data_IF_334674500454
#
_entry.id   IF_334674500454
#
_cell.length_a   1.000
_cell.length_b   1.000
_cell.length_c   1.000
_cell.angle_alpha   90.00
_cell.angle_beta   90.00
_cell.angle_gamma   90.00
#
_symmetry.space_group_name_H-M   'P 1'
#
loop_
_entity.id
_entity.type
_entity.pdbx_description
1 polymer ?
#
# COMPACT_ATOMS: atom_id res chain seq x y z
N UNK A 1 -8.12 7.26 -18.95
CA UNK A 1 -7.36 6.61 -18.66
C UNK A 1 -6.80 6.28 -17.59
N UNK A 2 -6.31 4.87 -17.23
CA UNK A 2 -6.10 4.55 -16.01
C UNK A 2 -4.19 4.55 -16.27
N UNK A 3 -3.60 5.18 -15.35
CA UNK A 3 -1.78 5.61 -15.85
C UNK A 3 -1.17 3.86 -15.38
N UNK A 4 -1.97 3.23 -15.46
CA UNK A 4 -1.26 1.38 -15.20
C UNK A 4 -1.56 0.16 -16.43
N UNK A 5 -0.49 -0.40 -16.52
CA UNK A 5 -1.05 -1.74 -16.99
C UNK A 5 -2.11 -2.81 -16.82
N UNK A 6 -2.74 -2.62 -15.79
CA UNK A 6 -3.87 -3.44 -14.98
C UNK A 6 -4.84 -2.09 -14.55
N UNK A 7 -5.93 -2.84 -13.98
CA UNK A 7 -6.61 -1.86 -13.43
C UNK A 7 -6.83 -2.35 -11.66
N UNK A 8 -5.54 -3.07 -11.16
CA UNK A 8 -5.21 -2.70 -9.69
C UNK A 8 -5.14 -1.91 -9.49
N UNK A 9 -5.59 -1.55 -8.21
CA UNK A 9 -6.18 0.10 -7.20
C UNK A 9 -6.67 0.78 -8.10
N UNK A 10 -7.26 0.51 -8.93
CA UNK A 10 -8.64 1.57 -9.42
C UNK A 10 -9.59 1.02 -9.20
N UNK A 11 -10.11 -0.32 -9.23
CA UNK A 11 -11.21 -0.97 -8.96
C UNK A 11 -11.70 -0.97 -7.57
N UNK A 12 -12.86 0.87 -7.39
CA UNK A 12 -12.98 0.97 -5.91
C UNK A 12 -13.57 -0.17 -5.01
N UNK A 13 -13.11 -0.44 -4.05
CA UNK A 13 -13.67 -1.59 -2.87
C UNK A 13 -14.79 -0.72 -2.51
N UNK A 14 -16.20 -1.30 -2.91
CA UNK A 14 -17.57 -1.12 -2.10
C UNK A 14 -18.25 -2.31 -2.49
N UNK A 15 -19.63 -2.16 -2.01
CA UNK A 15 -20.44 -3.53 -2.09
C UNK A 15 -21.42 -2.78 -3.84
N UNK A 16 -21.75 -3.76 -4.90
CA UNK A 16 -21.93 -3.24 -6.15
C UNK A 16 -23.20 -4.57 -5.92
N UNK A 17 -24.37 -3.62 -6.24
CA UNK A 17 -25.57 -3.89 -6.56
C UNK A 17 -25.47 -4.79 -8.54
N UNK A 18 -25.62 -5.72 -8.29
CA UNK A 18 -25.61 -6.07 -9.97
C UNK A 18 -27.29 -6.79 -10.31
N UNK A 19 -27.30 -6.40 -11.88
CA UNK A 19 -28.90 -7.04 -11.94
C UNK A 19 -28.31 -8.67 -11.78
N UNK A 20 -29.61 -9.13 -11.63
CA UNK A 20 -29.95 -10.59 -11.75
C UNK A 20 -30.10 -10.95 -13.01
N UNK A 21 -30.56 -10.25 -14.18
CA UNK A 21 -30.08 -10.86 -15.87
C UNK A 21 -29.03 -9.53 -16.37
N UNK A 22 -28.81 -10.13 -17.30
CA UNK A 22 -27.99 -9.61 -18.16
C UNK A 22 -26.16 -8.21 -17.99
N UNK A 23 -25.92 -9.31 -16.32
CA UNK A 23 -24.85 -8.74 -15.86
C UNK A 23 -23.37 -9.28 -16.73
N UNK A 24 -22.63 -8.39 -16.88
CA UNK A 24 -21.12 -8.48 -17.64
C UNK A 24 -20.07 -8.49 -16.32
N UNK A 25 -19.03 -9.02 -16.81
CA UNK A 25 -17.86 -8.21 -15.77
C UNK A 25 -17.32 -6.80 -16.03
N UNK A 26 -17.62 -6.50 -17.32
CA UNK A 26 -16.96 -5.02 -18.20
C UNK A 26 -18.36 -3.91 -17.08
N UNK A 27 -19.42 -4.80 -16.81
CA UNK A 27 -20.58 -3.89 -16.08
C UNK A 27 -19.74 -3.06 -14.35
N UNK A 28 -19.48 -4.41 -13.99
CA UNK A 28 -18.78 -4.18 -12.52
C UNK A 28 -17.38 -3.43 -12.83
N UNK A 29 -16.47 -3.78 -13.91
CA UNK A 29 -15.13 -3.02 -13.85
C UNK A 29 -15.41 -1.69 -13.98
N UNK A 30 -16.31 -1.27 -14.87
CA UNK A 30 -17.09 0.17 -15.18
C UNK A 30 -18.06 1.07 -14.03
N UNK A 31 -18.61 0.35 -13.38
CA UNK A 31 -18.82 0.84 -12.00
C UNK A 31 -17.89 1.02 -10.74
N UNK A 32 -16.58 0.08 -10.79
CA UNK A 32 -15.71 0.11 -10.03
C UNK A 32 -15.13 1.49 -10.48
N UNK A 33 -13.80 1.54 -11.37
CA UNK A 33 -13.35 2.62 -12.17
C UNK A 33 -14.80 4.08 -11.94
N UNK A 34 -15.68 4.16 -11.87
CA UNK A 34 -16.49 5.49 -11.79
C UNK A 34 -16.85 5.43 -10.65
N UNK A 35 -17.13 4.73 -9.80
CA UNK A 35 -16.71 4.92 -8.14
C UNK A 35 -15.78 5.75 -7.83
N UNK A 36 -14.70 4.63 -8.29
CA UNK A 36 -13.11 5.60 -7.70
C UNK A 36 -13.32 7.01 -8.72
N UNK A 37 -13.51 7.12 -9.76
CA UNK A 37 -13.44 8.88 -9.83
C UNK A 37 -14.54 9.60 -8.86
N UNK A 38 -16.04 9.26 -8.57
CA UNK A 38 -16.71 9.89 -7.91
C UNK A 38 -16.11 10.14 -6.35
N UNK A 39 -15.44 9.19 -5.98
CA UNK A 39 -15.08 9.05 -4.37
C UNK A 39 -13.52 9.57 -4.37
N UNK A 40 -13.00 9.69 -5.28
CA UNK A 40 -11.61 9.90 -5.19
C UNK A 40 -10.73 11.06 -5.94
N UNK A 41 -11.01 10.98 -7.54
CA UNK A 41 -10.55 11.97 -8.29
C UNK A 41 -11.17 13.07 -8.34
N UNK A 42 -12.43 13.17 -8.66
CA UNK A 42 -13.34 14.76 -8.57
C UNK A 42 -13.09 15.35 -6.77
N UNK A 43 -13.40 15.00 -5.87
CA UNK A 43 -12.81 15.73 -4.45
C UNK A 43 -11.47 15.54 -4.36
N UNK A 44 -10.34 15.09 -4.84
CA UNK A 44 -8.94 15.01 -4.43
C UNK A 44 -8.07 14.92 -5.52
N UNK A 45 -8.23 14.41 -6.38
CA UNK A 45 -7.36 14.50 -8.05
C UNK A 45 -6.70 15.62 -8.32
N UNK A 46 -7.31 17.12 -8.16
CA UNK A 46 -6.57 17.90 -8.46
C UNK A 46 -5.08 18.58 -8.28
N UNK A 47 -5.12 18.02 -6.37
CA UNK A 47 -3.74 18.04 -5.95
C UNK A 47 -2.92 17.31 -5.34
N UNK A 48 -2.17 16.74 -5.80
CA UNK A 48 -1.83 15.40 -5.69
C UNK A 48 0.01 15.68 -4.71
N UNK A 49 0.05 16.82 -4.56
CA UNK A 49 1.35 17.36 -4.11
C UNK A 49 2.66 17.09 -4.73
N UNK A 50 2.78 16.97 -6.12
CA UNK A 50 3.98 16.89 -6.35
C UNK A 50 4.13 15.35 -7.11
N UNK A 51 3.06 14.30 -7.08
CA UNK A 51 3.55 12.83 -6.99
C UNK A 51 1.95 12.52 -8.09
N UNK A 52 2.19 11.51 -9.04
CA UNK A 52 1.67 10.99 -9.99
C UNK A 52 0.29 10.27 -9.57
N UNK A 53 -0.82 10.48 -10.34
CA UNK A 53 -2.22 9.22 -9.72
C UNK A 53 -0.88 7.91 -9.46
N UNK A 54 -1.03 7.42 -10.17
CA UNK A 54 -0.43 6.14 -10.56
C UNK A 54 0.93 5.81 -8.97
N UNK A 55 1.92 6.56 -8.20
CA UNK A 55 2.61 6.54 -7.15
C UNK A 55 1.79 6.87 -6.01
N UNK A 56 0.37 7.91 -5.97
CA UNK A 56 -0.37 7.85 -4.65
C UNK A 56 -1.19 6.23 -5.07
N UNK A 57 -1.85 6.04 -5.85
CA UNK A 57 -2.53 4.76 -6.18
C UNK A 57 -1.38 3.68 -5.45
N UNK A 58 -0.64 3.72 -5.62
CA UNK A 58 0.82 1.97 -5.84
C UNK A 58 0.68 2.58 -4.06
N UNK A 59 1.02 3.33 -3.28
CA UNK A 59 1.51 4.22 -1.74
C UNK A 59 0.18 3.36 -1.31
N UNK A 60 -0.70 4.15 -1.66
CA UNK A 60 -2.55 3.75 -1.08
C UNK A 60 -2.73 2.01 -0.84
N UNK A 61 -2.52 1.82 -2.18
CA UNK A 61 -2.54 0.05 -1.79
C UNK A 61 -1.95 -0.43 -0.92
N UNK A 62 -0.22 -0.30 -0.49
CA UNK A 62 0.53 -0.70 0.33
C UNK A 62 0.26 -0.34 1.53
N UNK A 63 -0.44 0.75 1.85
CA UNK A 63 -0.93 1.36 3.45
C UNK A 63 -2.42 0.66 3.89
N UNK A 64 -2.98 0.18 2.73
CA UNK A 64 -4.15 -0.64 2.99
C UNK A 64 -3.71 -1.80 3.81
N UNK A 65 -2.93 -2.59 3.34
CA UNK A 65 -2.51 -3.90 3.82
C UNK A 65 -1.14 -4.01 4.98
N UNK A 66 -0.82 -3.05 4.97
CA UNK A 66 0.21 -2.80 6.05
C UNK A 66 -0.05 -2.07 7.33
N UNK A 67 -1.55 -1.40 7.41
CA UNK A 67 -2.04 -0.31 8.72
C UNK A 67 -3.49 -0.74 8.42
N UNK A 68 -4.02 -1.91 9.25
CA UNK A 68 -5.40 -2.11 9.77
C UNK A 68 -5.77 -0.61 10.17
N UNK A 69 -5.70 0.46 11.04
CA UNK A 69 -6.18 1.21 11.96
C UNK A 69 -5.73 2.91 10.76
N UNK A 70 -7.11 3.10 10.13
CA UNK A 70 -7.09 4.30 9.27
C UNK A 70 -6.63 5.53 9.61
N UNK A 71 -6.58 5.94 11.02
CA UNK A 71 -6.18 6.87 11.77
C UNK A 71 -4.41 7.12 11.33
N UNK A 72 -3.49 5.68 11.49
CA UNK A 72 -2.11 5.93 11.10
C UNK A 72 -1.25 5.89 10.27
N UNK A 73 -2.50 5.63 9.05
CA UNK A 73 -2.14 5.69 7.81
C UNK A 73 -1.11 6.59 7.64
N UNK A 74 -1.50 8.00 7.42
CA UNK A 74 -0.83 8.91 6.93
C UNK A 74 0.86 8.85 7.82
N UNK A 75 0.80 8.65 9.10
CA UNK A 75 2.04 8.09 9.81
C UNK A 75 2.84 7.80 8.91
N UNK A 76 2.43 6.52 8.74
CA UNK A 76 2.94 5.11 7.84
C UNK A 76 3.35 5.35 6.39
N UNK A 77 2.60 6.59 5.85
CA UNK A 77 2.96 6.91 4.90
C UNK A 77 4.10 7.97 4.65
N UNK A 78 3.77 8.86 5.38
CA UNK A 78 5.46 9.52 5.97
C UNK A 78 6.26 9.01 6.04
N UNK A 79 6.63 7.74 6.73
CA UNK A 79 7.93 6.85 6.71
C UNK A 79 8.05 6.02 5.44
N UNK A 80 7.32 5.86 4.64
CA UNK A 80 6.93 5.54 3.53
C UNK A 80 7.97 6.12 2.33
N UNK A 81 7.39 7.40 2.04
CA UNK A 81 7.87 8.59 1.49
C UNK A 81 9.33 9.15 2.07
N UNK A 82 9.24 9.32 2.91
CA UNK A 82 10.55 9.69 3.78
C UNK A 82 11.29 8.37 2.95
N UNK A 83 11.68 7.29 2.98
CA UNK A 83 12.37 6.34 2.42
C UNK A 83 12.40 5.80 0.90
N UNK A 84 11.45 6.33 0.18
CA UNK A 84 10.99 6.89 -1.53
C UNK A 84 12.62 8.07 -1.72
N UNK A 85 12.53 9.09 -0.92
CA UNK A 85 12.87 10.63 -1.03
C UNK A 85 14.56 10.20 -0.59
N UNK A 86 14.61 9.49 0.25
CA UNK A 86 15.71 9.26 0.11
C UNK A 86 16.82 8.09 -0.07
N UNK A 87 15.99 7.37 -0.91
CA UNK A 87 16.64 6.14 -1.70
C UNK A 87 16.79 4.86 -1.38
N UNK A 88 16.30 4.42 -0.25
CA UNK A 88 16.20 3.44 0.87
C UNK A 88 15.46 2.45 0.33
N UNK A 89 15.29 1.17 0.63
CA UNK A 89 14.39 -0.02 0.20
C UNK A 89 13.10 0.43 1.25
N UNK A 90 12.36 0.08 0.72
CA UNK A 90 10.52 0.23 1.43
C UNK A 90 10.46 -0.90 2.88
N UNK A 91 10.99 -2.14 2.00
CA UNK A 91 11.12 -3.64 3.10
C UNK A 91 9.30 -3.58 3.57
N UNK A 92 8.30 -3.46 2.49
CA UNK A 92 7.11 -3.52 2.46
C UNK A 92 6.78 -5.12 2.55
N UNK A 93 6.11 -6.41 3.46
CA UNK A 93 5.98 -7.28 3.38
C UNK A 93 5.10 -7.84 2.32
N UNK A 94 3.56 -6.49 2.68
CA UNK A 94 2.79 -7.26 1.73
C UNK A 94 3.00 -7.55 0.24
N UNK A 95 4.08 -6.50 -0.02
CA UNK A 95 4.85 -6.74 -2.06
C UNK A 95 5.15 -7.66 -2.19
N UNK A 96 6.02 -8.04 -1.43
CA UNK A 96 6.64 -9.89 -2.00
C UNK A 96 5.57 -10.49 -1.70
N UNK A 97 4.19 -10.44 -1.13
CA UNK A 97 3.03 -11.06 -0.82
C UNK A 97 1.68 -11.28 -1.73
N UNK A 98 2.09 -10.64 -2.85
CA UNK A 98 1.13 -10.09 -3.50
C UNK A 98 1.15 -11.04 -5.03
N UNK A 99 2.23 -11.80 -5.48
CA UNK A 99 2.50 -12.51 -6.16
C UNK A 99 2.18 -14.28 -5.77
N UNK A 100 1.99 -14.11 -4.07
CA UNK A 100 1.27 -15.38 -4.13
C UNK A 100 0.36 -16.03 -4.29
N UNK A 101 0.19 -17.26 -4.68
CA UNK A 101 -1.19 -17.89 -5.25
C UNK A 101 -2.01 -18.39 -3.54
N UNK A 102 -1.37 -18.12 -2.41
CA UNK A 102 -1.84 -18.57 -1.18
C UNK A 102 -1.25 -17.28 -0.40
N UNK A 103 -2.17 -16.26 0.24
CA UNK A 103 -1.41 -15.25 1.05
C UNK A 103 -0.74 -15.50 2.24
N UNK A 104 -1.05 -16.38 2.89
CA UNK A 104 -0.68 -17.34 4.24
C UNK A 104 0.42 -17.88 4.17
N UNK A 105 0.73 -18.61 2.89
CA UNK A 105 1.52 -19.40 2.87
C UNK A 105 2.69 -19.02 3.00
N UNK A 106 3.34 -18.82 4.70
CA UNK A 106 4.29 -18.89 4.98
C UNK A 106 5.85 -19.26 4.18
N UNK A 107 5.85 -20.51 3.86
CA UNK A 107 7.00 -21.64 3.39
C UNK A 107 7.69 -20.23 1.87
N UNK A 108 6.25 -20.24 1.31
CA UNK A 108 6.65 -19.64 -0.20
C UNK A 108 6.77 -17.88 0.00
N UNK A 109 6.04 -17.17 1.19
CA UNK A 109 6.67 -15.86 1.36
C UNK A 109 8.14 -16.24 1.78
N UNK A 110 8.26 -16.67 2.82
CA UNK A 110 9.94 -16.67 2.85
C UNK A 110 10.79 -16.93 2.14
N UNK A 111 10.76 -18.07 1.02
CA UNK A 111 11.36 -17.56 -0.50
C UNK A 111 11.19 -16.65 -1.44
N UNK A 112 10.09 -16.19 -1.15
CA UNK A 112 10.32 -14.87 -2.18
C UNK A 112 10.82 -13.61 -1.40
N UNK A 113 10.68 -13.52 -0.10
CA UNK A 113 11.17 -12.38 0.86
C UNK A 113 12.68 -12.74 0.20
N UNK A 114 13.32 -13.56 -0.17
CA UNK A 114 15.16 -13.75 -0.52
C UNK A 114 15.24 -13.74 -2.05
N UNK A 115 14.30 -13.64 -2.59
CA UNK A 115 14.55 -13.09 -4.23
C UNK A 115 14.61 -11.79 -4.52
N UNK A 116 15.76 -11.54 -4.81
CA UNK A 116 15.72 -9.93 -5.66
C UNK A 116 15.83 -10.27 -7.08
N UNK A 117 15.56 -11.18 -7.55
CA UNK A 117 14.84 -11.26 -9.03
C UNK A 117 13.14 -10.48 -9.26
N UNK A 118 12.44 -10.42 -8.28
CA UNK A 118 11.19 -10.77 -8.13
C UNK A 118 11.02 -9.07 -7.60
N UNK A 119 10.74 -8.14 -9.02
CA UNK A 119 10.29 -6.93 -8.62
C UNK A 119 8.96 -6.29 -7.85
N UNK A 120 8.68 -7.34 -6.93
CA UNK A 120 7.98 -6.69 -5.99
C UNK A 120 8.14 -6.65 -4.46
N UNK A 121 9.44 -7.44 -4.78
CA UNK A 121 10.25 -7.31 -3.52
C UNK A 121 11.13 -5.96 -2.90
N UNK A 122 10.43 -5.22 -2.35
CA UNK A 122 10.80 -4.30 -1.80
C UNK A 122 11.50 -3.78 -0.94
N UNK A 123 12.44 -5.54 -0.45
CA UNK A 123 13.63 -5.05 0.59
C UNK A 123 14.87 -5.04 -0.66
N UNK A 124 15.00 -5.33 -1.58
CA UNK A 124 15.80 -5.20 -2.61
C UNK A 124 15.50 -3.97 -3.96
N UNK A 125 14.47 -4.20 -4.34
CA UNK A 125 14.11 -3.25 -4.84
C UNK A 125 13.82 -1.86 -4.31
N UNK A 126 14.46 -0.37 -5.36
CA UNK A 126 14.12 0.94 -4.30
C UNK A 126 13.33 1.58 -4.95
N UNK A 127 12.02 2.95 -4.36
CA UNK A 127 11.27 3.52 -5.01
C UNK A 127 9.60 2.61 -4.63
N UNK A 128 8.77 2.67 -5.19
CA UNK A 128 7.86 2.10 -5.40
C UNK A 128 7.50 0.74 -6.57
N UNK A 129 7.22 0.05 -5.97
CA UNK A 129 6.42 -1.45 -6.61
C UNK A 129 6.11 -1.55 -8.38
N UNK A 130 5.84 -2.09 -8.86
CA UNK A 130 5.56 -1.49 -10.21
C UNK A 130 4.22 -1.31 -10.55
N UNK A 131 3.32 -1.89 -9.83
CA UNK A 131 1.62 -1.86 -9.89
C UNK A 131 1.15 -1.56 -8.47
N UNK A 132 -0.07 -1.14 -8.27
CA UNK A 132 -0.66 -1.38 -6.66
C UNK A 132 -1.20 -2.80 -6.45
N UNK A 133 -0.94 -3.25 -5.42
CA UNK A 133 -0.81 -4.38 -4.63
C UNK A 133 -2.13 -5.02 -4.01
N UNK A 134 -3.12 -4.35 -4.63
CA UNK A 134 -4.48 -3.90 -3.95
C UNK A 134 -5.40 -2.74 -4.50
N UNK A 135 -6.77 -2.86 -3.85
CA UNK A 135 -7.53 -1.72 -4.21
C UNK A 135 -8.07 -0.51 -3.16
N UNK A 136 -7.27 0.50 -3.11
CA UNK A 136 -7.38 1.12 -1.52
C UNK A 136 -8.40 1.86 -1.46
N UNK A 137 -9.03 2.09 -0.10
CA UNK A 137 -10.10 3.12 -0.31
C UNK A 137 -9.86 4.33 0.38
N UNK A 138 -10.43 5.52 0.10
CA UNK A 138 -10.41 6.66 -0.10
C UNK A 138 -9.43 7.20 1.16
N UNK A 139 -9.45 6.02 2.33
CA UNK A 139 -8.80 6.87 3.74
C UNK A 139 -7.35 6.39 3.02
N UNK A 140 -7.10 5.15 2.62
CA UNK A 140 -5.35 5.33 2.41
C UNK A 140 -5.25 5.82 1.25
N UNK A 141 -6.11 6.30 0.12
CA UNK A 141 -5.52 7.67 -0.93
C UNK A 141 -5.31 8.62 -0.46
N UNK A 142 -6.19 9.30 0.91
CA UNK A 142 -5.72 10.57 1.01
C UNK A 142 -4.44 10.27 2.05
N UNK A 143 -3.97 9.52 3.01
CA UNK A 143 -3.07 9.23 3.18
C UNK A 143 -1.85 9.26 2.54
N UNK A 144 -1.50 8.81 1.17
CA UNK A 144 -1.06 8.85 0.68
C UNK A 144 -0.25 10.19 -0.46
N UNK A 145 -1.48 11.28 -0.30
CA UNK A 145 -1.47 12.43 -0.99
C UNK A 145 -1.06 13.59 0.63
N UNK A 146 -1.04 13.49 1.45
CA UNK A 146 -1.52 13.87 2.84
C UNK A 146 -0.57 13.28 4.01
N UNK A 147 0.64 13.52 3.23
CA UNK A 147 1.40 12.57 4.79
C UNK A 147 1.47 12.84 5.69
N UNK A 148 1.93 12.77 7.36
CA UNK A 148 2.64 12.99 8.40
C UNK A 148 3.33 13.53 8.29
N UNK A 149 3.90 14.70 7.72
CA UNK A 149 5.58 15.10 8.22
C UNK A 149 6.34 14.40 9.68
N UNK A 150 7.49 13.71 9.18
CA UNK A 150 7.88 12.67 10.06
C UNK A 150 9.28 12.35 10.10
N UNK A 151 10.08 12.27 11.30
CA UNK A 151 11.72 12.28 11.53
C UNK A 151 11.74 10.27 11.27
N UNK A 152 10.57 9.77 11.72
CA UNK A 152 10.99 8.11 11.34
C UNK A 152 11.07 7.90 10.43
N UNK A 153 11.89 6.95 10.66
CA UNK A 153 12.59 5.46 9.19
C UNK A 153 11.89 4.60 8.98
N UNK A 154 11.89 3.94 10.18
CA UNK A 154 11.29 2.30 10.25
C UNK A 154 9.83 2.79 11.30
N UNK A 155 9.39 1.90 11.27
CA UNK A 155 7.65 0.91 12.03
C UNK A 155 7.53 -0.22 11.72
N UNK A 156 6.72 -0.84 13.01
CA UNK A 156 6.60 -2.16 13.76
C UNK A 156 5.30 -1.95 13.89
N UNK A 157 4.27 -3.40 13.98
CA UNK A 157 3.60 -3.49 14.86
C UNK A 157 3.59 -4.36 15.54
N UNK A 158 3.48 -4.29 16.89
CA UNK A 158 3.13 -5.27 18.05
C UNK A 158 1.78 -6.32 17.73
N UNK A 159 1.71 -7.17 18.73
CA UNK A 159 0.99 -8.73 18.53
C UNK A 159 -0.65 -8.06 18.77
N UNK A 160 -0.97 -6.86 19.08
CA UNK A 160 -2.33 -5.80 19.55
C UNK A 160 -2.20 -5.00 18.27
N UNK A 161 -1.50 -5.07 17.20
CA UNK A 161 -1.46 -4.33 16.30
C UNK A 161 -1.07 -2.74 16.87
N UNK A 162 -0.79 -2.49 17.93
CA UNK A 162 -0.19 -1.06 17.88
C UNK A 162 0.67 -0.75 16.97
N UNK A 163 0.93 0.53 16.34
CA UNK A 163 2.45 1.32 15.54
C UNK A 163 3.57 1.94 16.82
N UNK A 164 4.39 1.22 16.33
CA UNK A 164 5.37 1.66 17.03
C UNK A 164 6.63 2.00 16.06
N UNK A 165 6.91 3.20 15.30
CA UNK A 165 7.66 4.25 15.04
C UNK A 165 8.92 4.55 15.56
N UNK A 166 9.86 4.30 14.79
CA UNK A 166 11.59 4.71 15.26
C UNK A 166 12.43 5.33 14.42
N UNK A 167 13.14 5.82 15.08
CA UNK A 167 14.36 7.17 14.15
C UNK A 167 15.26 6.47 13.17
N UNK A 168 15.58 5.19 13.82
CA UNK A 168 17.15 4.59 13.41
C UNK A 168 16.65 3.10 13.28
N UNK A 169 17.74 2.65 12.66
CA UNK A 169 17.22 0.94 12.98
C UNK A 169 17.74 0.60 13.97
N UNK A 170 18.63 0.97 14.83
CA UNK A 170 19.28 0.47 16.34
C UNK A 170 17.86 0.71 17.16
N UNK A 171 17.11 1.96 17.27
CA UNK A 171 15.74 2.04 17.94
C UNK A 171 14.91 0.82 17.45
N UNK A 172 14.56 0.70 15.96
CA UNK A 172 14.18 -0.66 15.48
C UNK A 172 14.20 -1.79 16.05
N UNK A 173 15.32 -2.06 16.03
CA UNK A 173 16.15 -3.06 16.50
C UNK A 173 15.55 -3.96 17.90
N UNK A 174 15.78 -2.77 18.67
CA UNK A 174 15.26 -2.38 20.24
C UNK A 174 13.70 -2.71 20.34
N UNK A 175 13.08 -2.02 19.24
CA UNK A 175 11.44 -2.16 19.90
C UNK A 175 11.32 -3.49 19.43
N UNK A 176 11.61 -4.41 18.07
CA UNK A 176 11.81 -5.63 17.54
C UNK A 176 11.90 -6.55 18.83
N UNK A 177 13.12 -6.27 19.23
CA UNK A 177 13.25 -7.91 20.33
C UNK A 177 12.18 -7.08 22.14
N UNK A 178 12.17 -6.24 22.00
CA UNK A 178 11.19 -5.61 23.49
C UNK A 178 9.36 -6.47 23.25
N UNK A 179 9.22 -5.67 21.95
CA UNK A 179 8.13 -6.33 21.62
C UNK A 179 7.77 -7.84 21.00
N UNK A 180 8.73 -8.57 20.81
CA UNK A 180 9.10 -9.76 20.48
C UNK A 180 8.53 -10.14 18.94
N UNK A 181 8.94 -9.23 18.17
CA UNK A 181 8.40 -9.41 16.99
C UNK A 181 9.52 -9.56 15.90
N UNK A 182 9.48 -10.86 15.08
CA UNK A 182 10.53 -11.45 14.28
C UNK A 182 10.23 -11.78 12.64
#
# INVERSE_FOLDING_TARGET
>A
DVPSPTFEGYLYPETYKVPATGFTPELLVTRQLKTFQERFLEPHGQDLKGRTLHEIVVMASMLEREEPKPKNRPLVAGILWNRIDGDDPLGVDATSRYELDEWNDRKAFLVKLRDKTDKYNSRYNRGLPPTAIGNPTVASLKAAIDPEKTKYWYYLHDHEKNLHPSLNAAEHEAKRKKYNVY
#
